data_IF_651446698048
#
_entry.id   IF_651446698048
#
_cell.length_a   1.000
_cell.length_b   1.000
_cell.length_c   1.000
_cell.angle_alpha   90.00
_cell.angle_beta   90.00
_cell.angle_gamma   90.00
#
_symmetry.space_group_name_H-M   'P 1'
#
loop_
_entity.id
_entity.type
_entity.pdbx_description
1 polymer ?
#
# COMPACT_ATOMS: atom_id res chain seq x y z
N UNK A 1 41.27 22.05 -87.26
CA UNK A 1 41.39 20.56 -87.01
C UNK A 1 40.88 20.37 -85.33
N UNK A 2 39.51 20.21 -85.14
CA UNK A 2 38.88 19.98 -83.67
C UNK A 2 39.51 18.92 -83.28
N UNK A 3 39.85 18.40 -82.04
CA UNK A 3 39.98 17.10 -81.99
C UNK A 3 38.77 16.65 -80.82
N UNK A 4 38.38 15.88 -81.73
CA UNK A 4 37.08 15.42 -80.29
C UNK A 4 37.46 13.91 -79.32
N UNK A 5 37.40 14.11 -78.25
CA UNK A 5 37.74 13.75 -77.05
C UNK A 5 37.28 12.83 -76.73
N UNK A 6 36.55 10.91 -76.94
CA UNK A 6 35.74 10.32 -76.02
C UNK A 6 36.21 10.29 -74.89
N UNK A 7 35.42 10.54 -74.16
CA UNK A 7 35.34 10.05 -72.29
C UNK A 7 34.56 8.65 -72.48
N UNK A 8 35.15 7.47 -72.25
CA UNK A 8 34.73 6.00 -71.97
C UNK A 8 34.54 6.20 -70.46
N UNK A 9 32.73 6.41 -70.25
CA UNK A 9 31.91 6.82 -69.00
C UNK A 9 32.23 4.81 -68.32
N UNK A 10 32.64 4.42 -67.42
CA UNK A 10 33.00 3.27 -66.96
C UNK A 10 31.89 3.36 -65.75
N UNK A 11 30.59 2.72 -66.09
CA UNK A 11 29.65 2.06 -65.10
C UNK A 11 29.61 1.07 -64.16
N UNK A 12 30.46 1.23 -62.77
CA UNK A 12 30.90 0.42 -62.22
C UNK A 12 29.43 -0.16 -61.51
N UNK A 13 28.66 -1.16 -62.08
CA UNK A 13 27.52 -1.58 -60.96
C UNK A 13 28.11 -1.98 -59.59
N UNK A 14 27.44 -1.40 -58.67
CA UNK A 14 27.73 -1.70 -57.46
C UNK A 14 26.69 -3.00 -57.36
N UNK A 15 27.24 -3.88 -56.90
CA UNK A 15 25.68 -4.94 -57.13
C UNK A 15 25.89 -5.08 -55.32
N UNK A 16 25.12 -3.51 -54.97
CA UNK A 16 24.54 -4.03 -53.65
C UNK A 16 24.09 -5.04 -53.09
N UNK A 17 24.93 -6.20 -52.32
CA UNK A 17 24.43 -7.08 -52.13
C UNK A 17 23.64 -6.32 -50.13
N UNK A 18 22.22 -6.82 -51.21
CA UNK A 18 20.81 -6.70 -49.96
C UNK A 18 21.39 -7.78 -48.81
N UNK A 19 21.94 -7.63 -47.97
CA UNK A 19 22.21 -8.39 -46.57
C UNK A 19 20.34 -8.63 -46.03
N UNK A 20 19.95 -9.79 -46.54
CA UNK A 20 18.86 -9.75 -45.93
C UNK A 20 18.72 -9.22 -44.43
N UNK A 21 18.60 -7.89 -43.89
CA UNK A 21 18.29 -7.63 -42.75
C UNK A 21 17.14 -9.25 -41.70
N UNK A 22 18.19 -9.76 -41.20
CA UNK A 22 17.66 -10.91 -40.02
C UNK A 22 16.76 -10.10 -39.21
N UNK A 23 15.51 -10.41 -39.29
CA UNK A 23 14.49 -9.52 -38.46
C UNK A 23 14.22 -10.75 -37.40
N UNK A 24 13.51 -9.91 -36.55
CA UNK A 24 13.35 -10.59 -35.24
C UNK A 24 11.67 -11.04 -35.58
N UNK A 25 11.77 -12.37 -35.32
CA UNK A 25 10.12 -13.05 -35.76
C UNK A 25 9.55 -12.95 -34.79
N UNK A 26 9.76 -13.00 -33.60
CA UNK A 26 9.06 -12.94 -32.08
C UNK A 26 9.74 -12.34 -30.75
N UNK A 27 8.96 -11.69 -30.57
CA UNK A 27 9.26 -10.79 -28.57
C UNK A 27 8.55 -11.19 -28.01
N UNK A 28 8.77 -11.43 -26.59
CA UNK A 28 7.39 -12.01 -25.60
C UNK A 28 8.02 -11.49 -24.46
N UNK A 29 7.58 -10.95 -23.27
CA UNK A 29 7.33 -10.17 -22.17
C UNK A 29 6.49 -11.34 -21.17
N UNK A 30 7.65 -11.88 -19.91
CA UNK A 30 6.92 -12.41 -19.45
C UNK A 30 7.15 -11.52 -17.32
N UNK A 31 5.60 -11.58 -16.79
CA UNK A 31 4.86 -12.32 -16.76
C UNK A 31 4.03 -11.54 -18.55
N UNK A 32 3.39 -11.90 -19.22
CA UNK A 32 2.24 -11.25 -19.60
C UNK A 32 1.36 -10.62 -18.83
N UNK A 33 0.43 -11.38 -17.50
CA UNK A 33 -0.61 -10.68 -17.26
C UNK A 33 -0.11 -10.71 -15.80
N UNK A 34 -0.63 -9.35 -15.04
CA UNK A 34 -0.61 -9.40 -13.28
C UNK A 34 -1.62 -8.86 -12.86
N UNK A 35 -2.27 -9.20 -11.69
CA UNK A 35 -3.23 -8.61 -10.77
C UNK A 35 -2.40 -7.93 -9.65
N UNK A 36 -2.45 -6.55 -9.26
CA UNK A 36 -1.97 -6.44 -7.63
C UNK A 36 -2.64 -4.97 -7.24
N UNK A 37 -2.65 -4.88 -6.04
CA UNK A 37 -2.90 -3.32 -5.57
C UNK A 37 -1.65 -3.04 -5.18
N UNK A 38 -1.63 -1.41 -5.21
CA UNK A 38 -1.10 -0.57 -5.19
C UNK A 38 0.08 -0.54 -4.11
N UNK A 39 -0.01 -1.13 -3.19
CA UNK A 39 0.50 -1.48 -1.86
C UNK A 39 1.65 -2.70 -1.78
N UNK A 40 1.36 -3.32 -3.12
CA UNK A 40 2.24 -4.74 -3.25
C UNK A 40 3.15 -4.64 -3.85
N UNK A 41 4.47 -5.42 -4.04
CA UNK A 41 5.55 -5.20 -4.73
C UNK A 41 5.29 -5.60 -6.42
N UNK A 42 5.47 -4.81 -7.26
CA UNK A 42 5.20 -5.45 -8.51
C UNK A 42 6.47 -6.51 -9.43
N UNK A 43 6.18 -7.45 -9.83
CA UNK A 43 7.17 -8.13 -10.45
C UNK A 43 8.65 -7.70 -11.25
N UNK A 44 9.43 -8.13 -11.53
CA UNK A 44 10.63 -8.08 -12.43
C UNK A 44 9.86 -8.42 -13.85
N UNK A 45 9.96 -7.78 -14.69
CA UNK A 45 9.52 -8.22 -15.97
C UNK A 45 11.20 -8.37 -17.39
N UNK A 46 10.94 -9.76 -17.64
CA UNK A 46 12.09 -10.49 -18.48
C UNK A 46 11.77 -10.52 -20.02
N UNK A 47 12.22 -10.18 -21.16
CA UNK A 47 11.96 -9.97 -22.25
C UNK A 47 12.87 -10.86 -23.04
N UNK A 48 12.16 -12.03 -23.34
CA UNK A 48 13.30 -12.80 -24.24
C UNK A 48 12.06 -12.83 -26.22
N UNK A 49 12.98 -13.12 -27.57
CA UNK A 49 12.68 -13.10 -28.49
C UNK A 49 13.67 -14.79 -29.49
N UNK A 50 12.70 -14.19 -30.78
CA UNK A 50 13.34 -15.07 -31.40
C UNK A 50 14.19 -14.37 -32.56
N UNK A 51 14.71 -14.79 -33.63
CA UNK A 51 15.85 -15.16 -33.29
C UNK A 51 16.87 -14.84 -31.94
N UNK A 52 17.05 -15.49 -31.55
CA UNK A 52 18.20 -14.87 -30.21
C UNK A 52 18.99 -14.25 -30.23
N UNK A 53 20.14 -14.37 -31.43
CA UNK A 53 21.35 -13.67 -32.24
C UNK A 53 20.96 -12.20 -32.65
N UNK A 54 19.77 -12.30 -33.52
CA UNK A 54 19.14 -10.71 -33.77
C UNK A 54 18.36 -10.24 -32.07
N UNK A 55 17.76 -11.11 -30.97
CA UNK A 55 17.40 -10.20 -30.18
C UNK A 55 18.79 -9.62 -29.20
N UNK A 56 19.64 -10.50 -29.09
CA UNK A 56 20.55 -9.90 -28.29
C UNK A 56 21.61 -8.86 -28.68
N UNK A 57 21.81 -8.36 -29.77
CA UNK A 57 21.86 -7.20 -30.90
C UNK A 57 20.69 -5.84 -30.32
N UNK A 58 19.68 -6.41 -30.03
CA UNK A 58 18.80 -5.50 -30.30
C UNK A 58 18.22 -4.25 -28.97
N UNK A 59 18.55 -2.69 -29.21
CA UNK A 59 17.88 -2.54 -28.16
C UNK A 59 16.08 -2.43 -27.85
N UNK A 60 15.76 -2.28 -26.41
CA UNK A 60 14.37 -2.56 -25.94
C UNK A 60 14.11 -1.43 -25.33
N UNK A 61 12.86 -0.90 -26.08
CA UNK A 61 12.30 0.23 -25.68
C UNK A 61 10.98 0.07 -24.68
N UNK A 62 11.40 0.50 -23.59
CA UNK A 62 9.96 0.45 -22.35
C UNK A 62 8.97 1.42 -22.48
N UNK A 63 7.77 1.63 -22.34
CA UNK A 63 6.63 2.26 -22.54
C UNK A 63 5.89 1.99 -21.64
N UNK A 64 4.87 2.70 -20.63
CA UNK A 64 3.84 2.71 -19.99
C UNK A 64 2.60 3.19 -20.84
N UNK A 65 1.73 2.94 -20.88
CA UNK A 65 0.44 3.44 -21.31
C UNK A 65 -0.22 4.64 -20.28
N UNK A 66 0.11 4.48 -19.24
CA UNK A 66 -0.30 5.03 -17.68
C UNK A 66 0.87 5.04 -16.89
N UNK A 67 1.95 5.94 -17.50
CA UNK A 67 2.72 6.34 -16.21
C UNK A 67 2.57 7.56 -15.18
N UNK A 68 1.41 7.60 -15.40
CA UNK A 68 0.99 8.19 -14.04
C UNK A 68 0.73 7.31 -12.48
N UNK A 69 0.40 6.30 -13.33
CA UNK A 69 0.01 5.20 -12.25
C UNK A 69 1.12 4.06 -12.30
N UNK A 70 1.92 3.37 -13.36
CA UNK A 70 2.79 3.32 -13.17
C UNK A 70 3.73 3.13 -14.43
N UNK A 71 5.14 3.64 -13.84
CA UNK A 71 6.40 3.60 -14.64
C UNK A 71 7.11 2.56 -15.13
N UNK A 72 7.77 3.10 -15.79
CA UNK A 72 8.74 1.61 -16.27
C UNK A 72 10.36 2.18 -16.34
N UNK A 73 11.27 2.10 -16.73
CA UNK A 73 12.94 2.79 -16.82
C UNK A 73 13.22 1.82 -17.76
N UNK A 74 14.60 2.24 -18.27
CA UNK A 74 15.07 1.67 -19.22
C UNK A 74 15.73 0.36 -19.37
N UNK A 75 15.47 -0.15 -18.20
CA UNK A 75 16.07 -1.59 -17.94
C UNK A 75 14.44 -2.76 -18.18
N UNK A 76 13.55 -1.97 -17.64
CA UNK A 76 12.20 -2.84 -17.34
C UNK A 76 11.78 -3.08 -16.24
N UNK A 77 12.41 -2.11 -15.30
CA UNK A 77 12.36 -1.90 -13.84
C UNK A 77 10.43 -1.05 -13.59
N UNK A 78 9.54 -1.53 -13.14
CA UNK A 78 8.74 -1.10 -13.02
C UNK A 78 8.56 -0.36 -11.55
N UNK A 79 7.04 0.21 -11.21
CA UNK A 79 7.13 0.71 -10.16
C UNK A 79 5.61 2.01 -10.01
N UNK A 80 5.37 1.58 -8.85
CA UNK A 80 3.89 2.55 -8.49
C UNK A 80 4.33 3.27 -8.69
N UNK A 81 3.96 4.74 -9.05
CA UNK A 81 3.83 5.97 -9.46
C UNK A 81 3.04 6.93 -8.50
N UNK A 82 1.71 5.72 -7.98
CA UNK A 82 0.75 6.51 -6.80
C UNK A 82 0.83 5.77 -5.76
N UNK A 83 0.45 6.01 -4.75
CA UNK A 83 0.26 5.18 -3.53
C UNK A 83 -1.15 4.54 -3.54
N UNK A 84 -2.14 4.74 -4.21
CA UNK A 84 -3.39 3.92 -4.36
C UNK A 84 -4.36 4.63 -5.52
N UNK A 85 -5.29 4.25 -5.97
CA UNK A 85 -6.25 4.30 -6.60
C UNK A 85 -7.89 4.44 -6.26
N UNK A 86 -8.40 5.24 -6.92
CA UNK A 86 -9.52 5.27 -6.48
C UNK A 86 -10.65 4.30 -6.86
N UNK A 87 -9.94 3.61 -8.38
CA UNK A 87 -11.14 2.69 -8.81
C UNK A 87 -9.74 1.53 -9.91
N UNK A 88 -10.35 0.33 -9.72
CA UNK A 88 -9.46 -0.97 -11.11
C UNK A 88 -8.97 0.31 -11.32
N UNK A 89 -7.69 -0.42 -12.35
CA UNK A 89 -7.49 0.21 -13.71
C UNK A 89 -6.64 -0.84 -14.46
N UNK A 90 -6.58 -0.93 -15.24
CA UNK A 90 -5.79 -1.30 -16.37
C UNK A 90 -4.29 -0.49 -16.93
N UNK A 91 -3.32 -1.32 -16.54
CA UNK A 91 -1.73 -0.49 -17.74
C UNK A 91 -1.27 -1.49 -18.18
N UNK A 92 -0.66 -0.71 -19.56
CA UNK A 92 -0.55 -1.84 -20.05
C UNK A 92 1.58 -1.61 -20.58
N UNK A 93 2.45 -2.46 -20.00
CA UNK A 93 3.76 -1.89 -20.19
C UNK A 93 4.28 -2.45 -21.15
N UNK A 94 4.86 -1.93 -22.31
CA UNK A 94 5.26 -2.32 -23.66
C UNK A 94 6.84 -2.20 -23.85
N UNK A 95 7.59 -3.74 -24.29
CA UNK A 95 8.48 -3.68 -25.05
C UNK A 95 8.58 -3.64 -26.44
N UNK A 96 9.87 -2.77 -26.78
CA UNK A 96 9.59 -2.52 -28.73
C UNK A 96 11.53 -2.84 -28.71
N UNK A 97 11.48 -4.09 -29.46
CA UNK A 97 12.62 -4.37 -30.27
C UNK A 97 12.40 -4.56 -31.38
N UNK A 98 13.55 -4.22 -32.50
CA UNK A 98 13.44 -4.36 -34.27
C UNK A 98 12.56 -4.63 -34.49
N UNK A 99 11.65 -3.49 -34.40
CA UNK A 99 9.96 -3.86 -35.09
C UNK A 99 9.08 -4.78 -34.20
N UNK A 100 9.40 -5.36 -33.30
CA UNK A 100 8.32 -6.41 -32.52
C UNK A 100 8.05 -5.68 -31.25
N UNK A 101 6.53 -5.48 -31.00
CA UNK A 101 6.56 -5.46 -29.60
C UNK A 101 5.73 -6.21 -28.76
N UNK A 102 5.92 -6.77 -27.31
CA UNK A 102 5.29 -7.38 -26.54
C UNK A 102 4.41 -6.78 -25.45
N UNK A 103 3.65 -6.96 -24.96
CA UNK A 103 3.24 -6.38 -23.71
C UNK A 103 3.03 -7.73 -22.28
N UNK A 104 2.84 -6.56 -21.30
CA UNK A 104 2.69 -6.90 -20.13
C UNK A 104 1.31 -6.09 -19.35
N UNK A 105 0.41 -7.07 -19.30
CA UNK A 105 -1.22 -6.40 -18.69
C UNK A 105 -1.50 -6.52 -17.29
N UNK A 106 -1.51 -4.98 -16.51
CA UNK A 106 -1.23 -5.07 -15.20
C UNK A 106 -2.54 -4.60 -14.73
N UNK A 107 -3.03 -5.43 -14.19
CA UNK A 107 -4.36 -4.93 -13.61
C UNK A 107 -4.08 -4.45 -12.11
N UNK A 108 -4.84 -2.86 -11.87
CA UNK A 108 -4.01 -2.58 -10.64
C UNK A 108 -5.57 -2.24 -9.88
N UNK A 109 -5.39 -2.84 -8.62
CA UNK A 109 -6.45 -2.66 -7.43
C UNK A 109 -6.54 -1.70 -6.83
N UNK A 110 -7.38 -0.99 -6.22
CA UNK A 110 -7.56 0.04 -5.27
C UNK A 110 -7.17 -0.97 -4.09
N UNK A 111 -6.32 -0.11 -3.03
CA UNK A 111 -6.82 -1.00 -1.62
C UNK A 111 -7.71 -1.35 -0.98
N UNK A 112 -8.95 -0.47 -1.25
CA UNK A 112 -9.81 -0.39 -0.28
C UNK A 112 -10.49 -1.72 -0.97
N UNK A 113 -10.21 -2.77 -2.14
CA UNK A 113 -11.37 -3.86 -2.89
C UNK A 113 -11.05 -4.76 -2.02
N UNK A 114 -9.81 -4.44 -0.83
CA UNK A 114 -9.70 -5.64 0.15
C UNK A 114 -10.57 -5.89 1.19
N UNK A 115 -11.06 -4.55 1.33
CA UNK A 115 -12.08 -4.88 2.75
C UNK A 115 -13.48 -4.69 2.58
N UNK A 116 -14.26 -4.92 3.66
CA UNK A 116 -15.45 -4.94 3.57
C UNK A 116 -15.62 -2.96 4.47
N UNK A 117 -16.85 -2.69 3.96
CA UNK A 117 -17.53 -1.89 4.72
C UNK A 117 -18.27 -2.00 5.65
N UNK A 118 -18.13 -1.46 7.23
CA UNK A 118 -18.72 -1.69 8.61
C UNK A 118 -19.23 -0.13 8.56
N UNK A 119 -20.84 -0.57 8.45
CA UNK A 119 -21.80 0.97 8.46
C UNK A 119 -22.38 1.21 10.08
N UNK A 120 -21.43 1.81 10.52
CA UNK A 120 -21.71 2.38 12.06
C UNK A 120 -22.43 4.23 12.08
N UNK A 121 -22.73 4.19 11.11
CA UNK A 121 -23.50 5.51 10.48
C UNK A 121 -24.63 5.82 11.46
N UNK A 122 -25.51 4.97 12.07
CA UNK A 122 -26.45 5.20 13.40
C UNK A 122 -26.19 5.19 14.25
N UNK A 123 -25.02 4.13 15.18
CA UNK A 123 -24.08 4.04 16.27
C UNK A 123 -23.50 4.96 17.05
N UNK A 124 -22.43 5.33 15.85
CA UNK A 124 -20.91 5.84 15.63
C UNK A 124 -21.27 7.64 14.72
N UNK A 125 -22.35 7.61 13.71
CA UNK A 125 -22.33 8.42 12.68
C UNK A 125 -21.07 8.27 11.77
N UNK A 126 -20.21 7.20 11.47
CA UNK A 126 -19.26 6.72 10.50
C UNK A 126 -19.50 5.95 10.04
N UNK A 127 -18.53 4.97 9.17
CA UNK A 127 -18.32 3.55 8.84
C UNK A 127 -16.50 3.47 8.79
N UNK A 128 -16.48 2.16 9.16
CA UNK A 128 -15.11 1.68 9.30
C UNK A 128 -14.95 0.14 8.76
N UNK A 129 -13.88 -0.01 8.17
CA UNK A 129 -13.14 -0.75 7.35
C UNK A 129 -13.16 -2.17 8.59
N UNK A 130 -13.10 -3.34 7.67
CA UNK A 130 -13.52 -4.87 8.58
C UNK A 130 -12.51 -5.23 9.58
N UNK A 131 -11.45 -4.33 9.19
CA UNK A 131 -10.51 -5.25 9.45
C UNK A 131 -9.04 -4.20 9.30
N UNK A 132 -7.65 -4.31 10.62
CA UNK A 132 -6.87 -3.22 10.23
C UNK A 132 -6.08 -3.37 8.77
N UNK A 133 -5.07 -2.38 8.59
CA UNK A 133 -4.27 -2.07 7.32
C UNK A 133 -3.00 -3.45 7.62
N UNK A 134 -2.99 -4.43 6.46
CA UNK A 134 -2.27 -5.03 6.29
C UNK A 134 -2.71 -6.21 6.78
N UNK A 135 -3.87 -6.39 7.30
CA UNK A 135 -4.53 -7.79 7.84
C UNK A 135 -4.82 -8.78 6.46
N UNK A 136 -4.64 -9.94 6.47
CA UNK A 136 -4.94 -11.12 5.34
C UNK A 136 -6.60 -11.79 5.46
N UNK A 137 -6.58 -11.28 6.84
CA UNK A 137 -8.46 -11.85 7.32
C UNK A 137 -9.33 -10.45 8.16
N UNK A 138 -10.45 -10.75 8.52
CA UNK A 138 -11.51 -10.56 9.33
C UNK A 138 -10.34 -11.25 10.70
N UNK A 139 -10.42 -10.18 11.94
CA UNK A 139 -10.04 -10.74 13.39
C UNK A 139 -8.64 -10.95 13.13
N UNK A 140 -7.55 -10.83 12.14
CA UNK A 140 -6.48 -10.74 12.10
C UNK A 140 -5.38 -9.41 12.19
N UNK A 141 -4.41 -9.21 12.82
CA UNK A 141 -4.06 -8.24 13.90
C UNK A 141 -3.37 -7.03 12.48
N UNK A 142 -3.15 -7.95 11.75
CA UNK A 142 -2.35 -7.12 10.42
C UNK A 142 -1.32 -6.28 10.68
N UNK A 143 -0.82 -4.99 10.23
CA UNK A 143 0.65 -4.20 10.65
C UNK A 143 0.94 -3.45 12.04
N UNK A 144 1.96 -3.43 12.53
CA UNK A 144 1.96 -2.41 13.38
C UNK A 144 2.49 -0.89 12.66
N UNK A 145 2.39 -0.24 13.33
CA UNK A 145 3.11 1.14 12.60
C UNK A 145 3.05 1.94 13.94
N UNK A 146 4.44 2.97 13.98
CA UNK A 146 4.93 4.35 14.95
C UNK A 146 3.60 5.23 14.45
N UNK A 147 3.06 5.92 14.92
CA UNK A 147 2.53 7.00 14.38
C UNK A 147 3.45 7.73 13.84
N UNK A 148 2.56 8.49 12.36
CA UNK A 148 3.01 9.30 11.54
C UNK A 148 4.31 8.44 10.63
N UNK A 149 4.31 7.51 10.39
CA UNK A 149 5.11 6.13 10.07
C UNK A 149 4.54 5.25 8.73
N UNK A 150 4.06 5.51 7.45
CA UNK A 150 3.94 4.98 6.76
C UNK A 150 4.71 3.05 6.12
N UNK A 151 5.45 3.23 7.11
CA UNK A 151 6.10 1.72 7.01
C UNK A 151 6.03 0.82 7.72
N UNK A 152 5.61 -0.03 7.61
CA UNK A 152 5.16 -1.07 9.13
C UNK A 152 6.16 -1.58 9.71
N UNK A 153 6.41 -1.48 11.00
CA UNK A 153 7.62 -1.67 11.60
C UNK A 153 7.59 -3.20 12.44
N UNK A 154 6.58 -3.67 12.30
CA UNK A 154 6.00 -5.54 12.56
C UNK A 154 5.02 -5.61 11.78
N UNK A 155 4.68 -6.86 11.89
CA UNK A 155 3.44 -7.75 11.47
C UNK A 155 2.94 -8.86 12.48
N UNK A 156 1.85 -9.10 11.85
CA UNK A 156 1.32 -9.83 12.70
C UNK A 156 2.45 -11.35 13.05
N UNK A 157 2.29 -12.01 14.42
CA UNK A 157 2.85 -12.85 14.67
C UNK A 157 4.54 -12.58 15.06
N UNK A 158 5.30 -11.24 14.55
CA UNK A 158 6.60 -11.13 14.61
C UNK A 158 6.73 -10.83 16.49
N UNK A 159 7.71 -11.66 16.55
CA UNK A 159 8.12 -11.49 18.40
C UNK A 159 8.52 -10.55 18.45
N UNK A 160 9.35 -9.42 18.12
CA UNK A 160 9.64 -8.09 17.98
C UNK A 160 9.63 -7.05 16.66
N UNK A 161 10.27 -5.76 16.70
CA UNK A 161 9.78 -5.53 15.69
C UNK A 161 10.96 -5.67 14.53
N UNK A 162 11.22 -5.23 13.70
CA UNK A 162 11.89 -5.16 12.30
C UNK A 162 12.68 -3.88 12.39
N UNK A 163 13.87 -4.01 11.26
CA UNK A 163 14.98 -2.56 11.31
C UNK A 163 14.13 -1.44 11.10
N UNK A 164 12.77 -1.23 10.34
CA UNK A 164 12.28 0.33 10.45
C UNK A 164 12.11 0.56 11.70
N UNK A 165 11.67 -0.26 12.63
CA UNK A 165 11.03 0.59 14.06
C UNK A 165 12.27 1.26 14.45
N UNK A 166 11.95 2.91 15.45
CA UNK A 166 12.67 3.58 15.89
C UNK A 166 12.08 4.13 17.10
N UNK A 167 13.28 3.74 18.25
CA UNK A 167 12.41 3.77 19.25
C UNK A 167 12.51 5.65 19.62
N UNK A 168 13.15 5.78 18.83
CA UNK A 168 13.40 7.94 19.42
C UNK A 168 12.28 8.36 18.35
N UNK A 169 10.98 7.38 17.36
CA UNK A 169 10.32 8.66 16.66
C UNK A 169 9.60 9.61 17.19
N UNK A 170 9.65 10.10 16.67
CA UNK A 170 8.80 11.79 16.89
C UNK A 170 8.29 12.21 16.13
N UNK A 171 7.53 13.87 16.63
CA UNK A 171 7.00 14.60 15.48
C UNK A 171 8.42 15.23 14.49
N UNK A 172 9.49 15.24 15.35
CA UNK A 172 11.00 15.66 14.21
C UNK A 172 11.76 14.80 13.31
N UNK A 173 11.25 13.42 13.92
CA UNK A 173 12.00 12.41 12.40
C UNK A 173 11.61 12.76 11.38
N UNK A 174 12.38 12.33 10.82
CA UNK A 174 12.81 12.31 9.13
C UNK A 174 11.70 11.49 8.68
N UNK A 175 10.80 12.11 7.96
CA UNK A 175 10.06 11.09 6.97
C UNK A 175 8.38 11.01 8.17
N UNK A 176 8.26 11.77 9.14
CA UNK A 176 7.33 11.86 9.75
C UNK A 176 6.08 12.56 9.00
N UNK A 177 5.20 11.79 8.87
CA UNK A 177 3.80 11.91 8.46
C UNK A 177 2.69 12.90 9.51
N UNK A 178 2.02 14.04 8.94
CA UNK A 178 0.96 14.07 9.76
C UNK A 178 -0.52 13.41 9.92
N UNK A 179 -0.62 12.41 10.49
CA UNK A 179 -1.83 11.56 10.56
C UNK A 179 -3.27 11.68 10.79
N UNK A 180 -2.74 13.31 11.17
CA UNK A 180 -4.05 14.19 11.21
C UNK A 180 -5.15 14.44 9.63
N UNK A 181 -3.93 14.16 9.22
CA UNK A 181 -4.61 14.16 7.59
C UNK A 181 -4.54 12.99 7.11
N UNK A 182 -6.00 12.68 6.75
CA UNK A 182 -6.12 10.94 5.87
C UNK A 182 -5.37 10.74 4.75
N UNK A 183 -4.52 11.60 4.37
CA UNK A 183 -3.92 11.48 2.70
C UNK A 183 -2.67 10.96 3.09
N UNK A 184 -2.01 11.19 4.19
CA UNK A 184 -0.79 10.89 5.00
C UNK A 184 -1.08 9.52 5.85
N UNK A 185 -2.29 8.90 5.74
CA UNK A 185 -2.14 7.78 6.63
C UNK A 185 -1.57 6.67 5.70
N UNK A 186 -1.35 5.23 6.29
CA UNK A 186 -1.88 4.42 5.47
C UNK A 186 -3.15 3.74 5.20
N UNK A 187 -4.12 4.33 5.37
CA UNK A 187 -5.50 3.63 4.82
C UNK A 187 -5.63 4.56 3.06
N UNK A 188 -6.43 3.67 2.72
CA UNK A 188 -6.61 3.49 1.74
C UNK A 188 -7.42 5.18 1.02
N UNK A 189 -7.31 5.19 0.06
CA UNK A 189 -8.15 7.05 -0.51
C UNK A 189 -9.64 7.20 -0.10
N UNK A 190 -9.87 8.27 0.44
CA UNK A 190 -10.94 8.76 1.24
C UNK A 190 -11.53 8.20 2.20
N UNK A 191 -9.95 7.31 3.22
CA UNK A 191 -10.13 6.70 4.21
C UNK A 191 -8.97 7.48 5.06
N UNK A 192 -8.67 7.32 6.91
CA UNK A 192 -8.10 7.55 7.58
C UNK A 192 -8.57 7.22 8.82
N UNK A 193 -7.22 7.83 9.53
CA UNK A 193 -7.52 7.23 11.53
C UNK A 193 -9.14 7.54 12.08
N UNK A 194 -9.48 7.38 12.86
CA UNK A 194 -10.58 8.04 13.59
C UNK A 194 -10.39 9.37 14.11
N UNK A 195 -10.76 10.58 14.11
CA UNK A 195 -10.39 11.83 14.80
C UNK A 195 -11.21 11.67 16.25
N UNK A 196 -11.14 13.29 16.72
CA UNK A 196 -11.40 13.04 18.19
C UNK A 196 -12.96 12.69 18.67
N UNK A 197 -13.28 13.73 17.65
CA UNK A 197 -14.90 13.03 17.75
C UNK A 197 -15.43 11.95 17.48
N UNK A 198 -14.94 11.19 16.56
CA UNK A 198 -15.16 9.87 16.18
C UNK A 198 -14.73 8.55 17.12
N UNK A 199 -13.58 9.12 18.11
CA UNK A 199 -12.99 8.78 19.26
C UNK A 199 -13.54 8.65 20.13
N UNK A 200 -14.34 9.76 20.42
CA UNK A 200 -15.56 10.33 21.36
C UNK A 200 -16.89 9.35 21.16
N UNK A 201 -17.25 9.19 19.99
CA UNK A 201 -18.35 8.44 19.54
C UNK A 201 -18.35 7.15 19.80
N UNK A 202 -17.17 6.38 19.54
CA UNK A 202 -16.93 5.34 20.05
C UNK A 202 -16.91 5.10 21.59
N UNK A 203 -16.38 5.75 22.44
CA UNK A 203 -15.84 5.79 24.06
C UNK A 203 -17.12 5.84 24.50
N UNK A 204 -18.19 6.77 24.43
CA UNK A 204 -19.60 6.72 24.78
C UNK A 204 -20.49 6.06 24.76
N UNK A 205 -20.36 5.11 23.61
CA UNK A 205 -20.87 4.00 23.81
C UNK A 205 -20.57 2.72 24.21
N UNK A 206 -19.43 2.78 24.45
CA UNK A 206 -18.77 1.58 25.22
C UNK A 206 -18.54 1.70 26.53
N UNK A 207 -18.55 3.17 26.87
CA UNK A 207 -18.16 3.64 28.18
C UNK A 207 -19.62 2.35 29.15
N UNK A 208 -20.72 1.96 28.83
CA UNK A 208 -21.44 0.71 29.71
C UNK A 208 -20.81 -0.73 30.06
N UNK A 209 -19.65 -0.85 29.30
CA UNK A 209 -18.67 -2.12 29.49
C UNK A 209 -18.41 -1.71 30.82
N UNK A 210 -17.45 -0.32 31.21
CA UNK A 210 -17.07 -0.50 32.01
C UNK A 210 -17.27 0.16 33.52
N UNK A 211 -18.70 0.78 33.15
CA UNK A 211 -19.87 1.36 34.36
C UNK A 211 -20.59 -0.08 35.06
N UNK A 212 -20.35 -0.83 33.79
CA UNK A 212 -21.35 -2.48 34.54
C UNK A 212 -20.40 -2.82 35.81
N UNK A 213 -19.20 -3.32 35.23
CA UNK A 213 -18.43 -3.52 36.48
C UNK A 213 -18.31 -2.73 38.21
N UNK A 214 -18.91 -1.62 37.52
CA UNK A 214 -19.09 -0.34 39.23
C UNK A 214 -20.61 -0.39 39.79
N UNK A 215 -21.53 -1.22 39.03
CA UNK A 215 -22.43 -1.07 39.80
C UNK A 215 -23.53 -0.06 39.02
N UNK A 216 -22.82 0.82 38.03
CA UNK A 216 -23.54 2.14 37.09
C UNK A 216 -24.00 2.33 36.09
N UNK A 217 -23.99 1.21 35.40
CA UNK A 217 -24.97 0.32 34.16
C UNK A 217 -25.72 -0.92 34.12
N UNK A 218 -26.70 -0.85 33.67
CA UNK A 218 -27.20 -2.01 33.83
C UNK A 218 -26.82 -2.80 32.55
N UNK A 219 -27.49 -4.54 32.97
CA UNK A 219 -27.08 -5.50 31.70
C UNK A 219 -27.36 -5.53 31.05
N UNK A 220 -28.56 -4.91 30.45
CA UNK A 220 -29.13 -4.41 29.42
C UNK A 220 -27.82 -3.21 28.40
N UNK A 221 -27.56 -2.52 28.83
CA UNK A 221 -26.37 -1.61 28.46
C UNK A 221 -25.15 -1.89 28.35
N UNK A 222 -24.88 -2.88 28.96
CA UNK A 222 -23.47 -3.97 29.00
C UNK A 222 -24.02 -4.72 27.65
N UNK A 223 -24.61 -5.34 27.40
CA UNK A 223 -24.61 -6.41 26.49
C UNK A 223 -25.02 -5.33 24.99
N UNK A 224 -25.67 -4.53 25.14
CA UNK A 224 -25.63 -3.41 24.00
C UNK A 224 -24.21 -3.34 23.56
N UNK A 225 -23.59 -2.61 24.47
CA UNK A 225 -22.18 -2.03 24.32
C UNK A 225 -20.96 -3.26 24.07
N UNK A 226 -20.84 -4.37 24.59
CA UNK A 226 -20.28 -5.34 24.03
C UNK A 226 -20.47 -5.85 22.51
N UNK A 227 -22.00 -6.16 22.48
CA UNK A 227 -22.69 -6.48 20.76
C UNK A 227 -21.60 -5.66 20.03
N UNK A 228 -22.06 -4.16 20.12
CA UNK A 228 -21.66 -3.25 19.48
C UNK A 228 -19.78 -3.05 19.70
N UNK A 229 -18.94 -3.33 20.79
CA UNK A 229 -17.65 -3.70 20.28
C UNK A 229 -16.93 -4.97 19.38
N UNK A 230 -17.79 -5.90 19.44
CA UNK A 230 -17.70 -7.63 18.69
C UNK A 230 -17.84 -7.12 17.71
N UNK A 231 -19.04 -5.86 16.94
CA UNK A 231 -18.69 -6.07 15.55
C UNK A 231 -18.18 -4.93 14.99
N UNK A 232 -17.47 -4.34 15.91
CA UNK A 232 -15.73 -3.21 15.45
C UNK A 232 -15.08 -4.52 14.59
N UNK A 233 -15.15 -5.66 15.12
CA UNK A 233 -13.91 -6.54 14.38
C UNK A 233 -12.81 -6.13 14.75
N UNK A 234 -12.62 -5.39 15.65
CA UNK A 234 -11.09 -5.11 16.39
C UNK A 234 -10.29 -6.31 16.86
N UNK A 235 -8.92 -6.95 16.44
CA UNK A 235 -8.32 -8.44 17.06
C UNK A 235 -7.60 -7.65 18.22
N UNK A 236 -7.38 -8.73 18.93
CA UNK A 236 -6.71 -8.04 20.33
C UNK A 236 -5.28 -8.75 19.39
N UNK A 237 -4.53 -7.07 19.83
CA UNK A 237 -3.02 -7.13 19.11
C UNK A 237 -2.06 -6.85 19.92
N UNK A 238 -2.34 -6.36 20.88
CA UNK A 238 -1.29 -5.87 22.11
C UNK A 238 -0.60 -4.55 21.40
N UNK A 239 0.65 -4.17 21.73
CA UNK A 239 1.75 -3.37 21.20
C UNK A 239 2.77 -3.50 21.70
N UNK A 240 3.62 -2.91 20.47
CA UNK A 240 5.12 -2.89 20.90
C UNK A 240 5.82 -1.86 21.72
N UNK A 241 6.37 -1.95 22.67
CA UNK A 241 6.67 -0.59 23.22
C UNK A 241 7.99 0.58 22.45
N UNK A 242 8.62 1.11 23.88
CA UNK A 242 9.80 1.94 23.34
C UNK A 242 10.86 1.09 23.65
N UNK A 243 10.93 -0.15 24.05
CA UNK A 243 12.40 -0.58 24.15
C UNK A 243 12.37 -1.84 22.92
N UNK A 244 11.12 -1.55 21.92
CA UNK A 244 11.06 -2.32 20.81
C UNK A 244 11.42 -3.66 20.66
N UNK A 245 11.71 -4.68 22.03
CA UNK A 245 12.27 -5.79 22.26
C UNK A 245 11.46 -6.95 22.29
N UNK A 246 10.57 -6.57 23.26
CA UNK A 246 9.32 -7.49 22.99
C UNK A 246 8.31 -7.09 23.17
N UNK A 247 7.52 -7.81 21.84
CA UNK A 247 5.49 -6.98 22.23
C UNK A 247 5.49 -7.20 23.65
N UNK A 248 4.83 -5.81 24.20
CA UNK A 248 3.66 -6.39 25.35
C UNK A 248 2.80 -6.79 24.66
N UNK A 249 2.28 -8.26 24.49
CA UNK A 249 1.42 -8.72 23.94
C UNK A 249 0.77 -8.94 24.96
N UNK A 250 -0.86 -8.30 25.69
CA UNK A 250 -1.49 -8.40 26.19
C UNK A 250 -2.63 -9.03 25.27
N UNK A 251 -2.87 -10.63 25.04
CA UNK A 251 -3.48 -11.13 24.63
C UNK A 251 -4.90 -10.81 24.40
N UNK A 252 -5.56 -9.91 25.47
CA UNK A 252 -6.85 -9.35 26.07
C UNK A 252 -6.71 -7.80 25.29
N UNK A 253 -5.67 -7.27 25.16
CA UNK A 253 -5.17 -5.85 24.79
C UNK A 253 -6.06 -5.63 23.16
N UNK A 254 -6.54 -4.74 23.08
CA UNK A 254 -7.45 -3.94 21.64
C UNK A 254 -6.45 -3.04 21.51
N UNK A 255 -5.92 -2.38 20.37
CA UNK A 255 -5.22 -1.29 20.08
C UNK A 255 -5.56 -1.00 18.83
N UNK A 256 -5.77 0.78 18.54
CA UNK A 256 -5.53 1.16 17.21
C UNK A 256 -5.15 2.46 17.64
N UNK A 257 -4.81 2.83 16.42
CA UNK A 257 -4.18 4.52 15.95
C UNK A 257 -5.65 5.40 16.15
N UNK A 258 -5.37 6.75 16.30
CA UNK A 258 -6.13 8.01 16.74
C UNK A 258 -5.66 8.63 14.84
N UNK A 259 -6.52 9.57 14.50
CA UNK A 259 -5.47 10.88 13.72
C UNK A 259 -5.45 12.16 14.98
N UNK A 260 -5.48 11.84 15.88
CA UNK A 260 -5.28 13.18 16.98
C UNK A 260 -3.75 12.89 17.39
N UNK A 261 -3.41 14.34 17.25
CA UNK A 261 -2.06 14.75 17.68
C UNK A 261 -2.53 16.14 18.93
N UNK A 262 -1.84 16.15 19.86
CA UNK A 262 -1.61 17.17 20.76
C UNK A 262 -0.65 17.64 21.13
N UNK A 263 -0.25 18.73 21.89
CA UNK A 263 1.12 19.38 22.27
C UNK A 263 1.92 18.33 23.28
N UNK A 264 1.31 17.44 23.75
CA UNK A 264 1.76 16.36 24.88
C UNK A 264 1.98 14.93 23.98
N UNK A 265 1.29 14.46 23.06
CA UNK A 265 1.49 13.52 22.10
C UNK A 265 0.09 13.01 21.21
N UNK A 266 0.11 11.59 20.70
CA UNK A 266 -0.51 11.18 20.03
C UNK A 266 -1.71 10.23 20.87
N UNK A 267 -2.90 10.21 20.28
CA UNK A 267 -3.89 9.40 20.80
C UNK A 267 -4.26 8.05 20.20
N UNK A 268 -4.59 6.87 21.20
CA UNK A 268 -4.89 5.72 20.52
C UNK A 268 -6.47 5.58 21.26
N UNK A 269 -7.13 3.83 20.96
CA UNK A 269 -8.24 3.22 21.23
C UNK A 269 -7.26 2.42 21.93
N UNK A 270 -7.48 2.04 23.46
CA UNK A 270 -7.19 0.80 23.84
C UNK A 270 -8.16 -0.25 24.74
N UNK A 271 -8.69 -1.01 24.57
CA UNK A 271 -8.89 -2.21 25.30
C UNK A 271 -8.55 -2.76 25.82
N UNK A 272 -8.39 -2.89 27.27
CA UNK A 272 -7.87 -4.02 27.89
C UNK A 272 -8.38 -4.00 29.43
N UNK A 273 -9.81 -5.13 29.79
CA UNK A 273 -10.50 -5.04 30.52
C UNK A 273 -11.60 -4.00 30.36
N UNK A 274 -11.26 -2.61 30.06
CA UNK A 274 -12.42 -1.54 29.85
C UNK A 274 -11.90 -1.01 28.89
N UNK A 275 -12.87 -0.29 27.42
CA UNK A 275 -12.52 0.24 26.80
C UNK A 275 -12.04 1.55 27.32
N UNK A 276 -11.58 2.19 27.19
CA UNK A 276 -10.87 3.32 26.94
C UNK A 276 -10.16 4.33 25.41
N UNK A 277 -10.49 5.63 25.93
CA UNK A 277 -9.88 6.26 24.43
C UNK A 277 -8.50 7.12 25.70
N UNK A 278 -7.44 6.66 25.06
CA UNK A 278 -6.37 6.71 25.52
C UNK A 278 -5.78 7.90 25.02
N UNK A 279 -5.36 9.02 25.78
CA UNK A 279 -4.85 10.61 25.34
C UNK A 279 -3.27 10.08 25.58
N UNK A 280 -2.50 10.60 24.88
CA UNK A 280 -1.14 10.62 25.32
C UNK A 280 -0.34 10.16 25.31
N UNK A 281 -0.38 9.03 23.90
CA UNK A 281 0.73 8.39 23.66
C UNK A 281 1.92 8.81 22.90
N UNK A 282 2.97 8.28 23.06
CA UNK A 282 4.38 8.39 22.09
C UNK A 282 4.23 7.86 20.87
N UNK A 283 4.68 8.82 19.72
CA UNK A 283 4.44 7.96 18.38
C UNK A 283 5.67 7.32 18.39
N UNK A 284 6.61 6.68 19.09
CA UNK A 284 7.47 5.45 19.03
C UNK A 284 6.96 4.51 19.07
N UNK A 285 5.73 4.13 19.87
CA UNK A 285 4.83 3.58 20.24
C UNK A 285 4.92 2.57 18.77
N UNK A 286 3.95 0.96 18.90
CA UNK A 286 3.72 0.54 17.76
C UNK A 286 2.45 -0.21 17.83
N UNK A 287 1.22 0.31 17.15
CA UNK A 287 0.14 -0.47 17.10
C UNK A 287 -0.59 -0.44 15.46
N UNK A 288 -1.64 -1.42 15.99
CA UNK A 288 -2.33 -1.28 14.70
C UNK A 288 -2.95 -0.28 14.01
N UNK A 289 -3.45 -0.05 12.63
CA UNK A 289 -4.38 1.29 12.24
C UNK A 289 -5.78 0.73 11.53
N UNK A 290 -6.73 0.64 12.47
CA UNK A 290 -8.11 0.85 11.51
C UNK A 290 -8.46 2.33 11.31
N UNK A 291 -8.96 1.90 9.84
CA UNK A 291 -9.40 3.14 8.91
C UNK A 291 -11.17 3.38 9.13
N UNK A 292 -11.40 4.67 9.57
CA UNK A 292 -12.98 5.15 8.97
C UNK A 292 -12.94 5.90 7.53
N UNK A 293 -14.41 6.08 7.34
CA UNK A 293 -14.48 6.57 6.42
C UNK A 293 -14.43 8.44 6.78
N UNK A 294 -13.74 9.12 5.59
CA UNK A 294 -13.37 10.38 5.48
C UNK A 294 -14.52 11.53 4.82
#
# INVERSE_FOLDING_TARGET
>A
MKKIFYVAAVALAFAACSKDEVKLDSLTVTPETVTKFTDEVLPELSVSGTPQDVFDGAQITWTSDKPDIITVDENGKIAFAVKDIEKEETVTISASAAGKTATCVITVKPQIARYEILDFTKEYGFKMLDRNVGASAVLKVGNYYQWGKNTPVAVAGDAKVNANYDANWSADSKGFADWSKPENTPCPIGWGLPDDEQMKAIDSKLEAIALYYYDMATREEYEAAELLFNRMLVPASGQFGKEGQEGLYLPDAYYFWSGVKTSEGVNSFEYNLFPLYKKKNVPSLAIPVRCVKK
#
